data_IF_835683795930
#
_entry.id   IF_835683795930
#
_cell.length_a   1.000
_cell.length_b   1.000
_cell.length_c   1.000
_cell.angle_alpha   90.00
_cell.angle_beta   90.00
_cell.angle_gamma   90.00
#
_symmetry.space_group_name_H-M   'P 1'
#
loop_
_entity.id
_entity.type
_entity.pdbx_description
1 polymer ?
#
# COMPACT_ATOMS: atom_id res chain seq x y z
N UNK A 1 6.49 -8.09 -24.52
CA UNK A 1 5.10 -8.28 -23.71
C UNK A 1 5.20 -7.42 -22.74
N UNK A 2 4.59 -6.64 -22.35
CA UNK A 2 3.98 -6.00 -21.28
C UNK A 2 3.97 -6.48 -19.78
N UNK A 3 4.49 -5.97 -18.86
CA UNK A 3 4.79 -6.68 -17.75
C UNK A 3 2.60 -6.80 -17.14
N UNK A 4 2.46 -7.80 -16.20
CA UNK A 4 1.11 -7.55 -15.79
C UNK A 4 1.24 -8.04 -14.42
N UNK A 5 0.50 -6.94 -13.84
CA UNK A 5 0.01 -6.72 -12.08
C UNK A 5 -1.04 -7.36 -12.01
N UNK A 6 -1.71 -7.98 -11.06
CA UNK A 6 -2.34 -8.01 -10.40
C UNK A 6 -2.26 -7.47 -8.84
N UNK A 7 -3.90 -6.40 -9.36
CA UNK A 7 -4.09 -5.72 -7.70
C UNK A 7 -5.17 -6.60 -6.63
N UNK A 8 -4.90 -6.49 -5.89
CA UNK A 8 -5.43 -7.48 -4.97
C UNK A 8 -6.30 -7.09 -3.81
N UNK A 9 -7.74 -6.92 -4.06
CA UNK A 9 -8.63 -6.77 -2.92
C UNK A 9 -8.74 -7.74 -2.17
N UNK A 10 -8.15 -7.82 -0.90
CA UNK A 10 -8.13 -9.18 -0.29
C UNK A 10 -9.69 -8.97 0.58
N UNK A 11 -10.99 -8.32 0.71
CA UNK A 11 -12.24 -8.11 0.52
C UNK A 11 -13.37 -8.54 0.03
N UNK A 12 -14.22 -8.33 0.29
CA UNK A 12 -15.70 -8.97 -1.31
C UNK A 12 -16.11 -7.82 -1.81
N UNK A 13 -15.55 -6.80 -1.30
CA UNK A 13 -16.29 -5.18 -1.88
C UNK A 13 -15.56 -4.96 -3.62
N UNK A 14 -16.42 -5.36 -4.18
CA UNK A 14 -16.32 -4.78 -5.53
C UNK A 14 -16.21 -3.41 -5.83
N UNK A 15 -16.93 -2.77 -4.98
CA UNK A 15 -16.38 -1.13 -5.20
C UNK A 15 -15.46 -0.77 -4.18
N UNK A 16 -14.77 -1.12 -3.57
CA UNK A 16 -13.24 -0.95 -2.91
C UNK A 16 -12.73 -1.40 -3.87
N UNK A 17 -12.68 -1.86 -4.77
CA UNK A 17 -11.68 -2.89 -5.98
C UNK A 17 -12.10 -1.63 -7.07
N UNK A 18 -12.74 -1.03 -7.28
CA UNK A 18 -13.54 -0.42 -7.96
C UNK A 18 -12.43 1.18 -7.66
N UNK A 19 -12.74 1.76 -6.27
CA UNK A 19 -12.50 2.87 -5.83
C UNK A 19 -10.35 3.04 -6.30
N UNK A 20 -9.55 1.66 -6.53
CA UNK A 20 -8.12 1.19 -6.89
C UNK A 20 -8.10 1.99 -7.89
N UNK A 21 -8.93 1.35 -9.11
CA UNK A 21 -8.73 2.06 -10.36
C UNK A 21 -7.97 3.06 -11.00
N UNK A 22 -9.25 4.59 -10.31
CA UNK A 22 -8.47 5.94 -10.52
C UNK A 22 -7.23 6.11 -10.11
N UNK A 23 -6.59 5.56 -8.86
CA UNK A 23 -5.31 5.73 -8.53
C UNK A 23 -4.24 4.56 -9.40
N UNK A 24 -4.83 3.91 -9.67
CA UNK A 24 -3.50 2.82 -10.72
C UNK A 24 -3.52 3.57 -11.94
N UNK A 25 -4.75 3.93 -12.36
CA UNK A 25 -4.48 4.60 -13.65
C UNK A 25 -3.70 6.35 -13.88
N UNK A 26 -4.11 6.98 -12.21
CA UNK A 26 -3.48 8.14 -12.47
C UNK A 26 -2.18 7.93 -11.80
N UNK A 27 -1.41 6.87 -11.44
CA UNK A 27 -0.22 6.72 -11.95
C UNK A 27 0.14 6.62 -13.09
N UNK A 28 0.36 7.64 -13.50
CA UNK A 28 0.90 8.23 -14.92
C UNK A 28 1.89 7.54 -15.29
N UNK A 29 1.68 6.32 -16.33
CA UNK A 29 2.90 5.36 -16.55
C UNK A 29 3.84 5.91 -18.01
N UNK A 30 2.87 7.27 -18.05
CA UNK A 30 3.32 8.12 -19.69
C UNK A 30 3.48 9.54 -19.68
N UNK A 31 4.62 10.28 -18.98
CA UNK A 31 4.62 11.74 -18.74
C UNK A 31 3.49 12.11 -18.04
N UNK A 32 3.28 11.53 -16.44
CA UNK A 32 3.71 12.62 -15.44
C UNK A 32 3.69 11.27 -14.51
N UNK A 33 4.94 10.67 -14.07
CA UNK A 33 5.05 9.69 -13.01
C UNK A 33 5.12 10.00 -11.65
N UNK A 34 5.03 9.51 -10.51
CA UNK A 34 5.35 9.85 -9.28
C UNK A 34 6.84 9.74 -9.44
N UNK A 35 7.69 9.88 -9.99
CA UNK A 35 8.60 10.55 -10.47
C UNK A 35 8.81 12.03 -10.30
N UNK A 36 8.01 12.78 -11.40
CA UNK A 36 7.53 14.17 -11.69
C UNK A 36 7.42 14.70 -10.54
N UNK A 37 6.79 14.23 -9.11
CA UNK A 37 6.42 14.45 -7.71
C UNK A 37 7.79 14.47 -6.90
N UNK A 38 8.45 14.05 -7.59
CA UNK A 38 9.67 13.43 -6.81
C UNK A 38 10.82 13.83 -7.23
N UNK A 39 11.59 14.51 -8.41
CA UNK A 39 12.76 14.99 -8.64
C UNK A 39 12.48 16.64 -9.60
N UNK A 40 11.58 17.14 -9.47
CA UNK A 40 11.45 18.56 -10.01
C UNK A 40 11.43 18.47 -11.34
N UNK A 41 10.40 17.44 -12.05
CA UNK A 41 10.29 18.22 -13.41
C UNK A 41 11.45 17.94 -14.65
N UNK A 42 11.98 16.75 -14.82
CA UNK A 42 12.81 16.32 -15.99
C UNK A 42 11.93 15.44 -17.44
N UNK A 43 12.08 15.85 -18.20
CA UNK A 43 11.12 15.03 -19.36
C UNK A 43 12.17 13.54 -19.27
N UNK A 44 11.47 12.53 -19.29
CA UNK A 44 12.16 11.41 -20.28
C UNK A 44 10.86 11.19 -21.61
N UNK A 45 11.68 10.71 -22.81
CA UNK A 45 11.02 10.69 -24.27
C UNK A 45 9.68 9.72 -24.05
N UNK A 46 9.18 9.50 -25.11
CA UNK A 46 7.47 9.68 -25.28
C UNK A 46 6.93 8.51 -25.69
N UNK A 47 7.91 7.01 -25.45
CA UNK A 47 6.83 6.45 -25.81
C UNK A 47 7.50 4.69 -25.33
N UNK A 48 6.84 3.98 -24.33
CA UNK A 48 7.23 2.70 -23.70
C UNK A 48 4.94 2.06 -23.66
N UNK A 49 5.39 0.96 -24.19
CA UNK A 49 3.47 0.57 -24.28
C UNK A 49 3.70 -0.71 -23.18
N UNK A 50 3.75 -0.79 -22.04
CA UNK A 50 4.55 -1.69 -21.20
C UNK A 50 3.95 -2.41 -20.04
N UNK A 51 2.34 -1.86 -19.45
CA UNK A 51 2.27 -2.65 -18.45
C UNK A 51 0.27 -2.97 -18.39
N UNK A 52 -0.10 -4.27 -18.02
CA UNK A 52 -0.94 -4.59 -17.97
C UNK A 52 -1.57 -4.70 -16.64
N UNK A 53 -2.93 -3.74 -16.01
CA UNK A 53 -2.65 -4.42 -14.79
C UNK A 53 -4.53 -4.86 -13.95
N UNK A 54 -4.31 -6.18 -14.09
CA UNK A 54 -5.91 -6.63 -13.26
C UNK A 54 -5.94 -6.63 -12.05
N UNK A 55 -7.40 -6.82 -12.05
CA UNK A 55 -7.60 -6.48 -10.34
C UNK A 55 -8.47 -8.16 -10.25
N UNK A 56 -8.11 -8.38 -8.74
CA UNK A 56 -8.75 -9.24 -8.04
C UNK A 56 -9.87 -8.92 -6.83
N UNK A 57 -11.01 -9.16 -7.05
CA UNK A 57 -12.03 -9.14 -5.57
C UNK A 57 -12.12 -10.64 -4.82
N UNK A 58 -11.87 -10.39 -3.49
CA UNK A 58 -12.40 -12.01 -2.67
C UNK A 58 -13.60 -12.03 -3.05
N UNK A 59 -13.77 -13.41 -3.56
CA UNK A 59 -14.70 -14.21 -4.11
C UNK A 59 -15.72 -14.43 -2.44
N UNK A 60 -17.35 -13.93 -2.54
CA UNK A 60 -18.14 -14.07 -1.88
C UNK A 60 -18.66 -15.20 -1.36
N UNK A 61 -18.34 -16.48 -2.24
CA UNK A 61 -19.05 -17.43 -2.15
C UNK A 61 -17.44 -18.10 -0.93
N UNK A 62 -17.74 -19.22 -0.01
CA UNK A 62 -17.39 -19.31 0.94
C UNK A 62 -16.00 -20.15 0.18
N UNK A 63 -14.72 -20.70 0.63
CA UNK A 63 -13.56 -21.60 0.51
C UNK A 63 -13.56 -22.70 1.37
N UNK A 64 -13.02 -23.61 1.08
CA UNK A 64 -13.25 -25.02 1.84
C UNK A 64 -11.60 -24.75 1.99
N UNK A 65 -10.57 -25.01 3.31
CA UNK A 65 -9.39 -24.85 3.25
C UNK A 65 -8.99 -26.18 3.09
N UNK A 66 -7.58 -26.59 2.93
CA UNK A 66 -7.13 -28.17 2.58
C UNK A 66 -7.70 -28.75 3.96
N UNK A 67 -7.55 -28.43 5.01
CA UNK A 67 -8.16 -28.62 6.19
C UNK A 67 -9.07 -28.66 6.91
N UNK A 68 -10.33 -28.41 5.38
CA UNK A 68 -11.10 -28.86 5.38
C UNK A 68 -12.15 -27.93 5.87
N UNK A 69 -12.16 -26.85 6.70
CA UNK A 69 -12.34 -25.56 7.18
C UNK A 69 -13.10 -24.25 5.88
N UNK A 70 -14.20 -24.25 6.42
CA UNK A 70 -15.00 -23.37 5.67
C UNK A 70 -14.88 -22.07 5.63
N UNK A 71 -14.27 -21.01 4.92
CA UNK A 71 -13.87 -19.68 5.23
C UNK A 71 -14.97 -18.56 4.66
N UNK A 72 -15.39 -17.92 5.22
CA UNK A 72 -16.02 -16.74 4.79
C UNK A 72 -15.39 -16.09 4.10
N UNK A 73 -16.08 -15.41 3.32
CA UNK A 73 -15.07 -13.76 2.53
C UNK A 73 -16.12 -12.45 3.69
N UNK A 74 -14.76 -11.84 3.48
CA UNK A 74 -14.95 -10.36 4.29
C UNK A 74 -14.87 -9.74 3.76
N UNK A 75 -16.63 -8.93 4.17
CA UNK A 75 -16.85 -7.38 3.06
C UNK A 75 -15.82 -6.44 3.56
N UNK A 76 -15.58 -6.02 4.57
CA UNK A 76 -14.29 -4.96 4.97
C UNK A 76 -13.73 -5.45 6.47
N UNK A 77 -12.58 -5.46 5.76
CA UNK A 77 -11.18 -6.18 6.88
C UNK A 77 -11.06 -4.74 8.16
N UNK A 78 -11.24 -5.14 9.26
CA UNK A 78 -11.34 -4.25 10.39
C UNK A 78 -10.26 -4.44 11.71
N UNK A 79 -9.59 -5.57 11.55
CA UNK A 79 -8.53 -5.66 12.64
C UNK A 79 -8.33 -7.14 11.99
N UNK A 80 -6.61 -7.02 12.70
CA UNK A 80 -5.49 -8.49 12.25
C UNK A 80 -6.34 -9.76 12.32
N UNK A 81 -7.23 -10.03 13.10
CA UNK A 81 -7.87 -11.06 12.51
C UNK A 81 -8.86 -11.28 11.66
N UNK A 82 -9.59 -10.60 11.04
CA UNK A 82 -9.99 -10.29 9.99
C UNK A 82 -8.64 -10.23 8.67
N UNK A 83 -7.80 -9.91 8.83
CA UNK A 83 -6.68 -9.74 8.06
C UNK A 83 -6.16 -10.94 7.65
N UNK A 84 -6.19 -12.09 9.02
CA UNK A 84 -6.26 -13.53 8.27
C UNK A 84 -6.65 -14.46 7.98
N UNK A 85 -7.90 -14.70 8.45
CA UNK A 85 -9.17 -15.14 7.97
C UNK A 85 -9.23 -14.62 6.11
N UNK A 86 -9.09 -12.94 5.67
CA UNK A 86 -9.36 -12.99 4.61
C UNK A 86 -8.37 -13.15 4.00
N UNK A 87 -7.11 -13.68 4.38
CA UNK A 87 -5.95 -14.02 3.69
C UNK A 87 -5.87 -15.73 3.70
N UNK A 88 -6.45 -16.37 4.32
CA UNK A 88 -6.78 -17.44 4.47
C UNK A 88 -7.91 -17.63 3.34
N UNK A 89 -8.83 -17.19 3.51
CA UNK A 89 -9.51 -17.31 1.78
C UNK A 89 -9.64 -17.16 0.74
N UNK A 90 -8.44 -15.69 0.71
CA UNK A 90 -8.33 -15.32 -0.29
C UNK A 90 -7.06 -16.48 -1.34
N UNK A 91 -5.89 -16.98 -0.80
CA UNK A 91 -4.69 -17.55 -0.44
C UNK A 91 -5.21 -18.83 -1.44
N UNK A 92 -6.33 -19.92 -1.93
CA UNK A 92 -6.70 -20.43 -2.90
C UNK A 92 -6.46 -19.99 -4.26
N UNK A 93 -6.87 -19.68 -4.53
CA UNK A 93 -7.63 -18.95 -5.38
C UNK A 93 -5.97 -18.05 -6.54
N UNK A 94 -5.85 -17.17 -5.75
CA UNK A 94 -4.44 -16.22 -6.16
C UNK A 94 -2.98 -17.13 -5.99
N UNK A 95 -2.94 -18.36 -5.57
CA UNK A 95 -1.87 -19.51 -5.60
C UNK A 95 -1.81 -19.82 -7.38
N UNK A 96 -3.10 -20.09 -7.83
CA UNK A 96 -3.21 -20.61 -8.91
C UNK A 96 -3.16 -19.80 -10.27
N UNK A 97 -2.94 -18.24 -10.14
CA UNK A 97 -2.30 -17.22 -10.15
C UNK A 97 -1.07 -16.79 -10.62
N UNK A 98 0.04 -17.93 -9.83
CA UNK A 98 1.64 -17.52 -9.73
C UNK A 98 2.14 -17.98 -10.93
N UNK A 99 2.53 -17.31 -11.78
CA UNK A 99 3.33 -17.62 -12.96
C UNK A 99 3.25 -16.77 -13.59
N UNK A 100 1.42 -16.47 -13.72
CA UNK A 100 0.35 -15.68 -14.78
C UNK A 100 0.67 -14.29 -14.75
N UNK A 101 1.52 -13.54 -13.91
CA UNK A 101 1.74 -11.83 -13.12
C UNK A 101 3.41 -11.98 -12.90
N UNK A 102 3.62 -10.86 -13.02
CA UNK A 102 4.99 -10.06 -13.05
C UNK A 102 4.53 -9.65 -11.71
N UNK A 103 4.20 -9.11 -11.14
CA UNK A 103 3.73 -8.61 -10.08
C UNK A 103 2.12 -8.74 -9.29
N UNK A 104 2.25 -8.59 -7.68
CA UNK A 104 0.97 -9.11 -7.08
C UNK A 104 1.22 -7.41 -5.51
N UNK A 105 0.26 -6.68 -6.10
CA UNK A 105 -0.19 -5.67 -4.60
C UNK A 105 -1.37 -6.20 -4.17
N UNK A 106 -0.91 -6.02 -2.42
CA UNK A 106 -2.03 -6.19 -1.92
C UNK A 106 -2.20 -5.27 -1.35
N UNK A 107 -4.07 -4.78 -1.65
CA UNK A 107 -4.62 -3.67 -1.34
C UNK A 107 -5.00 -3.61 0.21
N UNK A 108 -4.51 -3.65 1.11
CA UNK A 108 -5.01 -3.64 2.49
C UNK A 108 -4.14 -2.90 3.09
N UNK A 109 -4.30 -1.95 3.92
CA UNK A 109 -3.59 -1.16 4.84
C UNK A 109 -3.09 -2.19 6.36
N UNK A 110 -2.70 -3.03 5.86
CA UNK A 110 -1.96 -3.70 7.02
C UNK A 110 -1.07 -4.59 6.70
N UNK A 111 -0.26 -5.23 8.80
CA UNK A 111 0.82 -6.20 8.04
C UNK A 111 0.11 -7.73 7.64
N UNK A 112 -0.85 -7.24 5.92
CA UNK A 112 -1.73 -8.83 5.61
C UNK A 112 -1.09 -9.80 5.83
N UNK A 113 -1.23 -11.04 6.17
CA UNK A 113 -0.42 -12.39 6.04
C UNK A 113 -0.34 -12.43 4.58
N UNK A 114 -1.25 -12.59 3.66
CA UNK A 114 -1.48 -12.61 2.30
C UNK A 114 0.11 -12.41 1.66
N UNK A 115 0.38 -11.37 1.82
CA UNK A 115 1.88 -10.69 1.21
C UNK A 115 2.86 -12.02 1.31
N UNK A 116 3.01 -12.24 2.45
CA UNK A 116 4.07 -13.58 2.85
C UNK A 116 3.78 -14.49 2.53
N UNK A 117 2.61 -15.25 2.28
CA UNK A 117 1.69 -16.29 1.66
C UNK A 117 2.32 -16.19 0.34
N UNK A 118 1.79 -15.23 -0.22
CA UNK A 118 2.25 -15.09 -1.88
C UNK A 118 3.85 -15.06 -2.20
N UNK A 119 4.61 -14.72 -1.38
CA UNK A 119 6.32 -14.44 -1.47
C UNK A 119 6.66 -15.71 -1.76
N UNK A 120 6.47 -16.28 -0.19
CA UNK A 120 7.03 -17.65 0.04
C UNK A 120 6.68 -19.15 -1.31
N UNK A 121 4.90 -18.79 -1.72
CA UNK A 121 4.74 -19.74 -2.73
C UNK A 121 5.44 -19.42 -4.14
N UNK A 122 5.73 -18.04 -4.00
CA UNK A 122 6.47 -17.39 -5.75
C UNK A 122 8.21 -17.89 -5.78
N UNK A 123 8.77 -17.82 -4.37
CA UNK A 123 9.73 -18.43 -4.07
C UNK A 123 9.80 -20.08 -4.51
N UNK A 124 9.00 -20.71 -3.82
CA UNK A 124 8.65 -22.23 -3.95
C UNK A 124 8.64 -22.07 -5.58
N UNK A 125 7.87 -21.42 -5.95
CA UNK A 125 8.15 -22.04 -7.47
C UNK A 125 9.35 -22.04 -8.34
N UNK A 126 9.57 -20.41 -7.98
CA UNK A 126 11.12 -20.38 -8.48
C UNK A 126 12.09 -21.18 -8.44
N UNK A 127 12.46 -22.09 -7.32
CA UNK A 127 12.99 -22.80 -6.50
C UNK A 127 12.99 -24.77 -7.30
N UNK A 128 11.85 -24.80 -7.62
CA UNK A 128 11.69 -26.07 -8.61
C UNK A 128 12.19 -25.90 -9.77
N UNK A 129 13.08 -26.91 -9.80
CA UNK A 129 13.81 -27.06 -11.28
C UNK A 129 12.71 -27.22 -12.55
N UNK A 130 13.12 -26.27 -14.10
CA UNK A 130 12.67 -26.86 -15.02
C UNK A 130 12.52 -28.33 -15.29
N UNK A 131 10.97 -29.00 -15.07
CA UNK A 131 11.38 -30.32 -15.52
C UNK A 131 10.57 -30.23 -17.41
N UNK A 132 11.41 -31.19 -17.83
CA UNK A 132 10.64 -31.21 -19.46
C UNK A 132 9.41 -31.44 -19.40
N UNK A 133 8.62 -31.23 -18.93
CA UNK A 133 6.82 -31.64 -18.92
C UNK A 133 5.77 -30.13 -18.72
N UNK A 134 6.83 -29.12 -18.23
CA UNK A 134 6.60 -27.71 -17.63
C UNK A 134 6.96 -26.97 -19.27
N UNK A 135 5.68 -26.87 -20.00
CA UNK A 135 5.87 -26.12 -21.35
C UNK A 135 4.87 -24.74 -20.97
N UNK A 136 5.18 -23.76 -19.63
CA UNK A 136 5.12 -22.68 -19.56
C UNK A 136 6.08 -21.80 -19.09
N UNK A 137 7.15 -21.53 -19.55
CA UNK A 137 8.52 -20.86 -19.01
C UNK A 137 8.28 -19.59 -18.69
N UNK A 138 7.16 -19.27 -17.89
CA UNK A 138 7.06 -17.38 -17.63
C UNK A 138 8.37 -17.08 -17.27
N UNK A 139 9.50 -16.68 -17.93
CA UNK A 139 10.44 -16.37 -17.58
C UNK A 139 11.02 -14.78 -16.75
N UNK A 140 10.11 -14.55 -16.38
CA UNK A 140 10.26 -12.85 -15.90
C UNK A 140 10.17 -13.37 -14.51
N UNK A 141 10.96 -12.75 -13.44
CA UNK A 141 11.23 -12.82 -11.46
C UNK A 141 9.97 -11.92 -11.17
N UNK A 142 9.10 -12.92 -10.51
CA UNK A 142 7.41 -12.41 -9.99
C UNK A 142 7.91 -11.48 -8.58
N UNK A 143 7.06 -10.38 -7.93
CA UNK A 143 7.22 -10.13 -7.02
C UNK A 143 6.26 -9.97 -6.00
N UNK A 144 5.68 -9.70 -5.10
CA UNK A 144 4.82 -8.89 -4.21
C UNK A 144 5.42 -8.34 -3.32
N UNK A 145 4.45 -7.03 -3.15
CA UNK A 145 4.17 -5.98 -1.55
C UNK A 145 3.15 -6.08 -1.17
N UNK A 146 2.41 -5.30 -0.32
CA UNK A 146 1.35 -4.75 0.19
C UNK A 146 1.37 -3.16 0.33
N UNK A 147 0.55 -2.52 0.29
CA UNK A 147 0.03 -0.97 0.31
C UNK A 147 0.63 -0.59 1.39
N UNK A 148 0.54 -0.51 2.48
CA UNK A 148 1.19 -1.02 3.85
C UNK A 148 3.18 -0.36 3.97
N UNK A 149 3.34 -1.87 3.65
CA UNK A 149 4.99 -1.89 3.27
C UNK A 149 5.36 -0.59 2.19
N UNK A 150 5.66 -0.64 1.14
CA UNK A 150 5.22 0.49 0.10
C UNK A 150 4.99 1.53 0.22
N UNK A 151 3.61 2.00 1.41
CA UNK A 151 3.81 3.43 2.09
C UNK A 151 4.98 3.71 2.46
N UNK A 152 5.01 2.56 3.91
CA UNK A 152 6.19 2.80 4.41
C UNK A 152 7.55 2.79 4.49
N UNK A 153 7.77 2.11 3.27
CA UNK A 153 9.11 2.35 2.29
C UNK A 153 9.51 4.16 2.16
N UNK A 154 8.39 3.84 1.07
CA UNK A 154 8.21 5.47 0.05
C UNK A 154 7.94 6.46 1.37
N UNK A 155 7.45 6.31 2.27
CA UNK A 155 7.50 7.83 3.95
C UNK A 155 8.60 7.90 3.98
N UNK A 156 9.66 6.74 4.24
CA UNK A 156 10.87 7.28 5.18
C UNK A 156 11.66 7.53 3.75
N UNK A 157 11.93 7.01 2.57
CA UNK A 157 12.52 7.84 1.65
C UNK A 157 12.64 9.31 1.89
N UNK A 158 10.92 9.71 1.37
CA UNK A 158 10.82 11.11 1.71
C UNK A 158 11.08 11.96 2.58
N UNK A 159 11.55 11.31 3.72
CA UNK A 159 11.20 12.47 4.98
C UNK A 159 13.38 11.98 4.39
N UNK A 160 13.89 11.06 4.09
CA UNK A 160 15.27 11.64 4.45
C UNK A 160 15.88 12.23 3.25
N UNK A 161 14.98 12.39 1.71
CA UNK A 161 15.47 13.16 0.60
C UNK A 161 15.09 14.95 1.26
N UNK A 162 13.64 15.35 2.31
CA UNK A 162 13.30 16.26 2.49
C UNK A 162 14.22 17.31 3.25
N UNK A 163 15.13 16.11 4.44
CA UNK A 163 15.74 16.28 5.32
C UNK A 163 17.23 16.68 4.26
N UNK A 164 17.61 16.73 3.32
CA UNK A 164 18.45 17.23 2.83
C UNK A 164 18.95 18.33 1.71
N UNK A 165 17.34 18.99 2.10
CA UNK A 165 17.48 20.32 1.10
C UNK A 165 16.62 21.61 2.21
N UNK A 166 16.87 21.06 3.41
CA UNK A 166 16.11 22.14 4.62
C UNK A 166 17.66 22.50 5.47
N UNK A 167 18.66 23.92 5.37
CA UNK A 167 19.42 24.17 6.28
C UNK A 167 19.09 23.63 7.76
N UNK A 168 17.90 24.25 8.04
CA UNK A 168 17.21 23.48 9.41
C UNK A 168 17.78 22.13 9.55
N UNK A 169 18.12 21.81 11.02
CA UNK A 169 18.95 20.65 11.84
C UNK A 169 17.83 19.31 12.31
N UNK A 170 16.99 19.52 12.02
CA UNK A 170 15.34 18.97 12.20
C UNK A 170 15.41 17.30 11.66
N UNK A 171 15.35 16.36 11.54
CA UNK A 171 15.48 14.84 11.00
C UNK A 171 13.80 15.44 11.09
N UNK A 172 13.11 14.71 9.61
CA UNK A 172 11.75 15.03 9.24
C UNK A 172 11.18 13.57 9.83
N UNK A 173 10.00 13.43 9.97
CA UNK A 173 9.46 12.60 10.24
C UNK A 173 7.81 12.11 9.39
N UNK A 174 7.82 11.08 9.15
CA UNK A 174 6.02 10.30 8.68
C UNK A 174 5.33 10.15 9.65
N UNK A 175 4.23 10.08 9.45
CA UNK A 175 2.85 9.30 10.32
C UNK A 175 1.72 8.87 9.33
N UNK A 176 1.09 7.56 10.12
CA UNK A 176 -0.05 7.47 9.51
C UNK A 176 -1.49 8.02 9.77
N UNK A 177 -2.02 8.03 8.96
CA UNK A 177 -3.64 8.70 9.04
C UNK A 177 -4.44 7.11 8.31
N UNK A 178 -5.04 6.69 9.49
CA UNK A 178 -6.28 5.61 9.09
C UNK A 178 -7.35 5.90 9.55
N UNK A 179 -8.38 4.08 9.33
CA UNK A 179 -9.60 4.49 9.79
C UNK A 179 -9.86 4.61 11.25
N UNK A 180 -10.20 3.22 11.92
CA UNK A 180 -10.52 2.78 12.71
C UNK A 180 -9.44 2.61 13.94
N UNK A 181 -10.12 2.75 14.92
CA UNK A 181 -9.43 2.87 16.18
C UNK A 181 -8.50 1.43 16.34
N UNK A 182 -9.55 0.14 16.29
CA UNK A 182 -8.81 -1.33 16.65
C UNK A 182 -7.48 -1.19 15.74
N UNK A 183 -7.25 -0.12 14.78
CA UNK A 183 -5.87 -0.50 13.67
C UNK A 183 -4.67 0.44 14.30
N UNK A 184 -4.99 1.08 15.29
CA UNK A 184 -3.86 2.08 15.92
C UNK A 184 -2.98 1.19 16.47
N UNK A 185 -2.44 0.61 17.37
CA UNK A 185 -1.68 -0.33 18.23
C UNK A 185 -0.93 -1.29 17.00
N UNK A 186 -1.83 -1.60 16.21
CA UNK A 186 -1.45 -2.72 15.12
C UNK A 186 -0.31 -2.39 14.39
N UNK A 187 -1.13 -1.29 13.42
CA UNK A 187 -0.10 -0.56 12.30
C UNK A 187 0.90 0.39 13.32
N UNK A 188 1.31 1.13 14.42
CA UNK A 188 2.16 1.28 14.99
C UNK A 188 3.20 0.41 15.21
N UNK A 189 2.94 -0.54 15.66
CA UNK A 189 3.70 -1.24 16.18
C UNK A 189 4.44 -2.08 14.67
N UNK A 190 3.45 -2.38 14.22
CA UNK A 190 4.07 -2.99 12.21
C UNK A 190 4.65 -2.40 11.72
N UNK A 191 4.87 -0.87 11.62
CA UNK A 191 5.76 0.45 10.83
C UNK A 191 6.82 0.43 11.75
N UNK A 192 6.96 0.24 13.12
CA UNK A 192 8.20 -0.08 13.94
C UNK A 192 8.99 -1.46 13.98
N UNK A 193 8.45 -1.98 13.60
CA UNK A 193 8.84 -3.59 13.51
C UNK A 193 9.55 -3.87 12.09
N UNK A 194 8.88 -3.19 10.88
CA UNK A 194 9.50 -2.86 9.53
C UNK A 194 10.47 -1.86 9.24
N UNK A 195 10.62 -0.94 10.07
CA UNK A 195 11.43 0.78 9.99
C UNK A 195 12.82 -0.55 10.46
N UNK A 196 12.77 -1.35 11.69
CA UNK A 196 14.08 -1.85 12.43
C UNK A 196 14.16 -2.82 11.82
N UNK A 197 13.90 -3.68 10.78
CA UNK A 197 14.10 -4.80 10.36
C UNK A 197 14.61 -4.10 9.31
N UNK A 198 14.51 -3.29 8.70
CA UNK A 198 15.47 -2.15 7.39
C UNK A 198 16.68 -1.85 7.85
N UNK A 199 16.68 -1.62 9.27
CA UNK A 199 18.29 -1.17 9.82
C UNK A 199 18.09 0.24 10.39
N UNK A 200 17.01 0.71 10.36
CA UNK A 200 16.65 1.91 10.96
C UNK A 200 16.38 1.87 12.34
N UNK A 201 16.94 2.69 13.25
CA UNK A 201 16.75 2.57 14.83
C UNK A 201 15.34 3.99 15.22
N UNK A 202 14.36 2.94 15.35
CA UNK A 202 12.62 3.35 15.62
C UNK A 202 12.87 4.51 17.04
N UNK A 203 14.09 4.34 17.47
CA UNK A 203 13.92 5.66 18.81
C UNK A 203 14.44 7.12 17.99
N UNK A 204 15.19 6.26 16.95
CA UNK A 204 16.06 7.54 16.06
C UNK A 204 15.05 7.69 14.74
N UNK A 205 13.68 8.14 15.14
CA UNK A 205 13.54 9.44 14.39
C UNK A 205 13.39 9.69 12.96
N UNK A 206 12.62 8.59 12.29
CA UNK A 206 11.66 8.79 11.15
C UNK A 206 10.23 8.68 11.33
N UNK A 207 10.03 7.96 12.06
CA UNK A 207 8.62 7.50 12.03
C UNK A 207 7.50 8.99 13.45
N UNK A 208 6.57 9.32 13.23
CA UNK A 208 6.24 10.09 14.38
C UNK A 208 4.56 9.39 14.91
N UNK A 209 4.73 8.10 14.24
CA UNK A 209 3.30 6.90 15.24
C UNK A 209 1.94 7.40 14.22
N UNK A 210 0.83 6.77 14.70
CA UNK A 210 -0.08 6.14 14.00
C UNK A 210 -1.41 7.51 14.43
N UNK A 211 -2.78 7.82 13.84
CA UNK A 211 -3.73 8.86 14.10
C UNK A 211 -4.86 8.00 13.51
N UNK A 212 -6.35 7.76 13.89
CA UNK A 212 -7.20 7.41 13.21
C UNK A 212 -8.08 8.30 13.36
N UNK A 213 -8.85 8.13 12.12
CA UNK A 213 -10.36 8.92 12.12
C UNK A 213 -11.69 8.61 12.87
N UNK A 214 -11.51 7.48 13.21
CA UNK A 214 -12.33 7.02 14.14
C UNK A 214 -13.38 6.59 13.48
N UNK A 215 -13.83 6.11 11.86
CA UNK A 215 -14.66 5.97 11.31
C UNK A 215 -14.60 4.48 10.78
N UNK A 216 -14.74 3.29 10.82
CA UNK A 216 -14.70 2.28 9.88
C UNK A 216 -14.26 2.48 8.32
N UNK A 217 -13.30 1.44 7.44
CA UNK A 217 -13.18 1.49 6.29
C UNK A 217 -14.50 1.72 5.55
N UNK A 218 -16.00 0.84 5.78
CA UNK A 218 -17.18 1.19 5.10
C UNK A 218 -17.77 2.51 5.87
N UNK A 219 -17.74 2.94 7.01
CA UNK A 219 -18.34 4.12 6.94
C UNK A 219 -17.39 5.47 6.36
N UNK A 220 -15.83 5.04 6.04
CA UNK A 220 -15.23 6.54 5.35
C UNK A 220 -16.17 6.69 4.28
N UNK A 221 -16.44 5.26 3.12
CA UNK A 221 -16.73 5.17 1.83
C UNK A 221 -18.39 5.85 1.95
N UNK A 222 -19.39 5.85 3.08
CA UNK A 222 -20.47 6.03 3.21
C UNK A 222 -21.02 7.11 3.55
N UNK A 223 -20.26 7.36 4.60
CA UNK A 223 -20.42 9.02 5.30
C UNK A 223 -20.16 9.78 4.21
N UNK A 224 -21.14 11.39 4.60
CA UNK A 224 -20.32 12.30 3.93
C UNK A 224 -19.54 12.92 3.99
N UNK A 225 -19.09 13.27 2.73
CA UNK A 225 -18.00 13.62 2.17
C UNK A 225 -17.05 14.89 3.43
N UNK A 226 -17.63 15.54 3.40
CA UNK A 226 -17.58 16.32 4.65
C UNK A 226 -17.00 15.93 6.17
N UNK A 227 -17.80 15.27 6.29
CA UNK A 227 -17.65 14.50 7.34
C UNK A 227 -16.42 13.95 7.83
N UNK A 228 -16.13 12.77 6.26
CA UNK A 228 -15.17 12.30 6.37
C UNK A 228 -13.83 12.61 6.19
N UNK A 229 -13.94 14.03 5.22
CA UNK A 229 -12.65 15.26 5.21
C UNK A 229 -12.28 15.83 6.69
N UNK A 230 -13.50 15.96 7.12
CA UNK A 230 -13.25 16.70 8.89
C UNK A 230 -12.65 15.87 9.42
N UNK A 231 -12.89 14.22 9.89
CA UNK A 231 -12.30 13.47 10.25
C UNK A 231 -10.40 13.46 9.98
N UNK A 232 -10.54 13.52 8.58
CA UNK A 232 -9.08 13.29 8.30
C UNK A 232 -8.55 14.00 8.78
N UNK A 233 -8.92 15.39 8.54
CA UNK A 233 -8.00 17.15 9.27
C UNK A 233 -8.06 16.76 10.62
N UNK A 234 -8.92 16.35 11.31
CA UNK A 234 -8.53 16.10 12.90
C UNK A 234 -7.40 15.11 13.10
N UNK A 235 -7.56 13.63 12.46
CA UNK A 235 -6.86 12.87 12.88
C UNK A 235 -5.39 13.60 12.21
N UNK A 236 -4.89 14.24 11.43
CA UNK A 236 -3.57 14.85 10.90
C UNK A 236 -3.40 16.01 12.12
N UNK A 237 -4.81 17.03 12.11
CA UNK A 237 -3.96 17.81 13.54
C UNK A 237 -3.18 16.64 14.62
N UNK A 238 -3.53 16.32 15.10
CA UNK A 238 -3.47 15.53 16.44
C UNK A 238 -1.70 14.68 16.21
N UNK A 239 -1.73 13.98 14.70
CA UNK A 239 -0.32 13.65 14.61
C UNK A 239 0.42 15.16 14.44
N UNK A 240 -0.02 16.02 13.71
CA UNK A 240 0.96 17.07 13.61
C UNK A 240 1.17 17.72 14.76
N UNK A 241 0.17 17.83 16.10
CA UNK A 241 0.54 18.52 17.16
C UNK A 241 1.78 17.59 17.86
N UNK A 242 1.35 15.97 17.92
CA UNK A 242 2.23 14.69 18.60
C UNK A 242 3.93 15.48 17.83
N UNK A 243 3.76 15.23 16.79
CA UNK A 243 5.57 15.53 16.04
C UNK A 243 5.74 16.85 15.84
N UNK A 244 5.16 17.63 16.05
CA UNK A 244 5.57 19.20 15.64
C UNK A 244 5.48 19.28 14.40
N UNK A 245 6.98 20.68 14.47
CA UNK A 245 7.28 21.00 13.37
C UNK A 245 8.61 20.07 12.79
N UNK A 246 8.58 18.51 13.17
CA UNK A 246 9.24 17.48 12.17
C UNK A 246 8.47 16.47 11.23
N UNK A 247 7.16 16.74 11.15
CA UNK A 247 6.47 16.29 10.40
C UNK A 247 6.26 16.97 9.14
N UNK A 248 6.92 15.71 7.99
CA UNK A 248 7.27 16.32 6.74
C UNK A 248 6.15 15.03 5.48
N UNK A 249 5.75 14.27 5.86
CA UNK A 249 5.13 12.80 5.42
C UNK A 249 3.97 12.32 5.99
N UNK A 250 2.83 12.02 5.37
CA UNK A 250 1.76 11.47 5.69
C UNK A 250 1.23 10.29 4.76
N UNK A 251 1.27 9.14 5.47
CA UNK A 251 0.84 8.14 4.53
C UNK A 251 -0.42 7.81 4.95
N UNK A 252 -1.74 7.87 4.23
CA UNK A 252 -2.88 7.17 4.18
C UNK A 252 -3.32 5.75 3.95
N UNK A 253 -3.24 5.47 5.34
CA UNK A 253 -3.27 4.48 6.21
C UNK A 253 -4.73 3.88 5.64
N UNK A 254 -5.63 3.78 4.65
CA UNK A 254 -6.12 2.80 4.55
C UNK A 254 -6.30 3.07 2.67
N UNK A 255 -7.11 1.72 1.75
CA UNK A 255 -7.14 1.84 0.30
C UNK A 255 -8.23 2.59 0.39
N UNK A 256 -9.38 2.68 1.26
CA UNK A 256 -10.61 3.54 1.35
C UNK A 256 -10.37 5.16 1.15
N UNK A 257 -9.14 5.86 1.53
CA UNK A 257 -8.57 7.09 1.69
C UNK A 257 -8.38 7.88 0.39
N UNK A 258 -8.09 6.99 -0.44
CA UNK A 258 -7.50 7.08 -1.74
C UNK A 258 -7.81 8.40 -2.47
N UNK A 259 -7.48 9.43 -3.16
CA UNK A 259 -7.62 10.89 -3.46
C UNK A 259 -8.41 11.43 -2.72
N UNK A 260 -7.92 10.99 -1.06
CA UNK A 260 -8.47 12.24 0.00
C UNK A 260 -7.26 13.34 0.33
N UNK A 261 -6.16 12.89 -0.52
CA UNK A 261 -4.96 13.82 -0.29
C UNK A 261 -5.05 15.27 0.34
N UNK A 262 -6.18 15.81 -0.47
CA UNK A 262 -6.49 17.24 0.05
C UNK A 262 -6.88 17.68 1.34
N UNK A 263 -7.56 16.33 1.78
CA UNK A 263 -7.68 16.69 3.45
C UNK A 263 -7.03 16.89 4.52
N UNK A 264 -6.15 15.84 4.09
CA UNK A 264 -4.66 15.74 4.42
C UNK A 264 -3.80 16.99 4.56
N UNK A 265 -3.35 17.72 3.39
CA UNK A 265 -3.26 19.34 3.08
C UNK A 265 -3.96 19.97 4.33
N UNK A 266 -5.15 20.08 3.63
CA UNK A 266 -5.84 21.16 4.51
C UNK A 266 -5.67 21.54 6.02
N UNK A 267 -4.96 20.74 6.95
CA UNK A 267 -4.10 20.55 8.22
C UNK A 267 -3.12 21.43 8.29
N UNK A 268 -2.55 21.59 6.82
CA UNK A 268 -1.07 22.04 7.17
C UNK A 268 -1.18 23.79 6.19
N UNK A 269 -0.36 25.11 6.98
CA UNK A 269 -0.45 25.87 6.48
C UNK A 269 0.33 25.91 5.10
N UNK A 270 0.27 27.12 3.95
CA UNK A 270 0.94 26.79 3.07
C UNK A 270 2.40 26.96 3.07
N UNK A 271 3.10 27.39 4.15
CA UNK A 271 4.18 27.31 4.32
C UNK A 271 4.97 26.25 4.77
N UNK A 272 4.37 25.24 5.18
CA UNK A 272 4.80 23.80 5.99
C UNK A 272 3.69 22.74 4.49
N UNK A 273 5.14 22.56 3.56
CA UNK A 273 4.54 21.64 2.82
C UNK A 273 4.78 19.93 3.00
N UNK A 274 3.43 19.29 3.01
CA UNK A 274 3.39 18.04 3.60
C UNK A 274 3.48 17.04 2.42
N UNK A 275 4.08 16.18 2.22
CA UNK A 275 3.92 14.73 1.26
C UNK A 275 3.12 13.93 1.69
N UNK A 276 2.02 13.80 0.62
CA UNK A 276 1.00 12.52 1.14
C UNK A 276 1.06 11.24 0.35
N UNK A 277 1.13 10.57 0.70
CA UNK A 277 2.00 8.93 0.01
C UNK A 277 0.46 7.94 0.40
N UNK A 278 -0.05 7.57 -0.89
CA UNK A 278 -1.31 6.50 -1.17
C UNK A 278 -0.01 5.26 -1.84
N UNK A 279 -0.89 4.21 -0.67
CA UNK A 279 -0.15 3.25 -0.36
C UNK A 279 -0.45 2.33 -1.96
N UNK A 280 -1.80 2.30 -2.25
CA UNK A 280 -1.73 1.74 -3.35
C UNK A 280 -0.81 2.26 -4.79
N UNK A 281 -0.58 3.57 -4.48
CA UNK A 281 0.26 4.23 -5.96
C UNK A 281 1.58 3.92 -5.61
N UNK A 282 2.02 3.72 -4.43
CA UNK A 282 3.22 3.56 -3.76
C UNK A 282 3.71 2.09 -4.18
N UNK A 283 2.61 1.37 -3.77
CA UNK A 283 3.04 -0.37 -4.16
C UNK A 283 2.84 -0.35 -5.66
N UNK A 284 2.50 0.31 -6.80
CA UNK A 284 2.23 0.18 -8.09
C UNK A 284 3.84 0.45 -8.33
N UNK A 285 4.12 1.72 -7.79
CA UNK A 285 5.70 2.09 -8.15
C UNK A 285 6.65 0.93 -8.08
N UNK A 286 6.49 0.78 -6.28
CA UNK A 286 7.55 -0.41 -6.13
C UNK A 286 7.33 -1.77 -6.72
N UNK A 287 6.75 -2.23 -7.59
CA UNK A 287 6.16 -3.07 -8.00
C UNK A 287 6.84 -2.73 -9.30
N UNK A 288 6.71 -1.59 -10.23
CA UNK A 288 7.00 -1.31 -11.67
C UNK A 288 8.83 -1.22 -11.75
N UNK A 289 9.30 -0.44 -10.46
CA UNK A 289 10.53 -0.02 -10.28
C UNK A 289 11.29 -1.68 -10.41
N UNK A 290 10.64 -2.84 -9.54
CA UNK A 290 11.36 -4.02 -9.54
C UNK A 290 11.51 -4.59 -10.87
N UNK A 291 10.36 -5.10 -11.09
CA UNK A 291 9.91 -5.36 -12.67
C UNK A 291 10.76 -4.66 -13.56
N UNK A 292 11.47 -3.71 -13.55
CA UNK A 292 12.37 -2.84 -15.03
C UNK A 292 13.39 -3.16 -14.25
N UNK A 293 13.82 -2.98 -13.11
CA UNK A 293 15.45 -3.39 -12.82
C UNK A 293 15.67 -4.97 -12.85
N UNK A 294 15.16 -6.11 -13.32
CA UNK A 294 14.77 -7.46 -13.17
C UNK A 294 15.74 -7.46 -15.07
#
# INVERSE_FOLDING_TARGET
MPYRLLIINPNTSTHMTDALKPIVNGVNLRGNSAVEIYNGGKVLPDKLPEVQVDYFTAPREPTVSKEGITLEGIPSINNGKQSILSAQHCFPHLQSLIGEYDGFLVACYSPHPLVGMLRRAIEERNNVKPTAAIERPFHRRQYVTGIMDASIEMSAYFVNCASQESQQHTPGKFGIVTTADEWKEELDTAARDMLLSNGNDPDLTVFAGVETTGLTASELHSAPADLVKSRIKSATERLKHRAGPSLRVISMGCAAMAGMEKAVREAFDTSQPVTVVDGTAAGVAVLLGLCRAS
#
